data_IF_258241024097
#
_entry.id   IF_258241024097
#
_cell.length_a   1.000
_cell.length_b   1.000
_cell.length_c   1.000
_cell.angle_alpha   90.00
_cell.angle_beta   90.00
_cell.angle_gamma   90.00
#
_symmetry.space_group_name_H-M   'P 1'
#
loop_
_entity.id
_entity.type
_entity.pdbx_description
1 polymer ?
#
# COMPACT_ATOMS: atom_id res chain seq x y z
N UNK A 1 -18.48 62.29 5.86
CA UNK A 1 -18.64 61.85 7.02
C UNK A 1 -19.20 60.33 7.36
N UNK A 2 -19.28 59.30 6.78
CA UNK A 2 -19.56 58.31 7.33
C UNK A 2 -18.54 57.01 7.29
N UNK A 3 -18.34 57.16 8.63
CA UNK A 3 -18.01 56.30 9.28
C UNK A 3 -19.39 55.00 9.48
N UNK A 4 -18.92 53.58 9.15
CA UNK A 4 -18.49 52.66 9.60
C UNK A 4 -18.64 50.75 8.76
N UNK A 5 -18.01 50.31 8.44
CA UNK A 5 -16.83 49.29 9.33
C UNK A 5 -17.83 48.16 9.69
N UNK A 6 -18.25 48.04 8.80
CA UNK A 6 -18.85 46.06 9.07
C UNK A 6 -17.72 44.90 8.90
N UNK A 7 -16.63 45.32 9.52
CA UNK A 7 -16.05 43.70 10.39
C UNK A 7 -16.79 42.58 9.31
N UNK A 8 -16.39 42.05 8.65
CA UNK A 8 -16.49 40.16 8.54
C UNK A 8 -15.67 39.48 9.77
N UNK A 9 -16.05 39.25 10.51
CA UNK A 9 -15.66 38.34 11.57
C UNK A 9 -15.96 37.19 11.09
N UNK A 10 -14.79 36.42 9.94
CA UNK A 10 -15.03 34.98 10.08
C UNK A 10 -14.77 34.38 10.85
N UNK A 11 -16.11 33.40 11.52
CA UNK A 11 -15.88 32.69 12.64
C UNK A 11 -15.12 31.77 12.55
N UNK A 12 -13.66 32.00 13.70
CA UNK A 12 -12.82 31.19 13.66
C UNK A 12 -13.34 29.78 14.17
N UNK A 13 -13.40 29.10 13.02
CA UNK A 13 -14.17 27.44 13.31
C UNK A 13 -12.75 26.84 13.92
N UNK A 14 -13.28 26.18 15.14
CA UNK A 14 -12.81 25.46 15.46
C UNK A 14 -12.51 23.98 14.76
N UNK A 15 -11.04 24.02 13.71
CA UNK A 15 -10.52 23.01 13.29
C UNK A 15 -10.42 21.82 14.26
N UNK A 16 -11.18 20.53 13.85
CA UNK A 16 -10.90 19.52 14.72
C UNK A 16 -9.39 18.82 13.86
N UNK A 17 -8.60 19.06 14.51
CA UNK A 17 -7.35 19.38 13.89
C UNK A 17 -6.68 18.05 13.51
N UNK A 18 -7.02 16.88 14.17
CA UNK A 18 -6.62 15.24 14.16
C UNK A 18 -6.76 14.58 12.76
N UNK A 19 -7.88 14.28 12.24
CA UNK A 19 -7.82 13.95 10.81
C UNK A 19 -6.62 14.39 9.43
N UNK A 20 -6.74 16.14 9.81
CA UNK A 20 -6.03 16.63 8.97
C UNK A 20 -4.51 16.21 8.80
N UNK A 21 -4.10 15.29 10.22
CA UNK A 21 -2.55 15.21 10.32
C UNK A 21 -2.27 13.97 9.36
N UNK A 22 -3.16 12.78 9.75
CA UNK A 22 -3.62 11.68 8.94
C UNK A 22 -3.29 11.79 7.42
N UNK A 23 -4.34 12.70 7.19
CA UNK A 23 -4.66 12.55 5.80
C UNK A 23 -3.59 13.54 5.09
N UNK A 24 -2.85 14.61 5.70
CA UNK A 24 -1.28 15.55 5.20
C UNK A 24 -0.38 14.24 5.28
N UNK A 25 -0.48 13.03 5.69
CA UNK A 25 0.98 12.19 5.99
C UNK A 25 0.65 11.51 4.57
N UNK A 26 -0.52 11.13 3.84
CA UNK A 26 -0.99 10.29 2.60
C UNK A 26 -1.02 11.35 1.53
N UNK A 27 -1.06 12.54 1.77
CA UNK A 27 -1.80 13.96 0.37
C UNK A 27 -1.07 13.60 -1.08
N UNK A 28 0.59 13.12 -0.57
CA UNK A 28 1.38 13.19 -2.01
C UNK A 28 0.85 11.86 -3.01
N UNK A 29 0.40 10.95 -2.12
CA UNK A 29 -0.16 9.57 -2.83
C UNK A 29 -1.24 9.82 -3.66
N UNK A 30 -2.19 10.74 -2.47
CA UNK A 30 -3.16 10.79 -3.11
C UNK A 30 -3.66 12.27 -4.19
N UNK A 31 -3.10 12.85 -3.88
CA UNK A 31 -3.11 13.74 -5.05
C UNK A 31 -3.14 13.57 -6.58
N UNK A 32 -2.32 12.47 -6.67
CA UNK A 32 -1.45 11.47 -7.82
C UNK A 32 -2.85 10.99 -8.24
N UNK A 33 -3.50 9.92 -7.18
CA UNK A 33 -4.48 8.98 -7.69
C UNK A 33 -5.83 9.91 -7.82
N UNK A 34 -5.65 11.03 -7.28
CA UNK A 34 -7.10 11.82 -8.14
C UNK A 34 -7.15 12.59 -9.16
N UNK A 35 -5.59 12.75 -9.80
CA UNK A 35 -5.40 13.14 -11.41
C UNK A 35 -6.03 11.73 -12.23
N UNK A 36 -5.91 10.41 -11.65
CA UNK A 36 -6.34 9.49 -12.32
C UNK A 36 -8.12 8.73 -12.30
N UNK A 37 -8.75 10.10 -11.21
CA UNK A 37 -10.12 9.50 -10.69
C UNK A 37 -9.81 8.48 -9.26
N UNK A 38 -9.24 8.13 -8.89
CA UNK A 38 -8.87 7.36 -7.79
C UNK A 38 -9.20 8.32 -6.77
N UNK A 39 -10.60 8.39 -6.01
CA UNK A 39 -11.24 9.20 -5.18
C UNK A 39 -11.13 8.65 -3.47
N UNK A 40 -10.25 8.54 -2.95
CA UNK A 40 -10.53 8.06 -1.75
C UNK A 40 -11.22 8.06 -0.78
N UNK A 41 -10.93 9.28 -0.92
CA UNK A 41 -11.96 10.23 0.27
C UNK A 41 -12.13 11.54 -0.04
N UNK A 42 -12.91 12.28 0.69
CA UNK A 42 -12.98 14.13 0.24
C UNK A 42 -12.34 14.79 1.77
N UNK A 43 -12.18 15.89 1.98
CA UNK A 43 -11.44 16.36 3.12
C UNK A 43 -12.40 17.89 2.47
N UNK A 44 -13.05 18.12 3.31
CA UNK A 44 -13.79 19.54 3.83
C UNK A 44 -13.57 19.98 4.89
N UNK A 45 -13.76 20.98 5.15
CA UNK A 45 -13.30 22.22 6.63
C UNK A 45 -12.33 20.90 7.45
N UNK A 46 -11.26 20.27 7.20
CA UNK A 46 -10.69 19.81 7.64
C UNK A 46 -11.36 18.26 8.38
N UNK A 47 -12.51 17.98 8.09
CA UNK A 47 -13.37 16.45 7.83
C UNK A 47 -12.79 15.56 7.16
N UNK A 48 -12.85 14.81 7.13
CA UNK A 48 -12.48 13.78 6.34
C UNK A 48 -14.41 13.19 6.02
N UNK A 49 -14.72 12.96 4.58
CA UNK A 49 -16.05 12.66 4.31
C UNK A 49 -15.93 11.79 3.15
N UNK A 50 -17.28 11.19 2.66
CA UNK A 50 -17.77 10.39 1.81
C UNK A 50 -17.30 10.93 0.33
N UNK A 51 -16.59 10.62 -0.88
CA UNK A 51 -17.01 11.30 -1.89
C UNK A 51 -18.29 11.47 -2.58
N UNK A 52 -18.22 12.76 -3.01
CA UNK A 52 -19.57 13.63 -3.90
C UNK A 52 -20.20 12.71 -5.32
N UNK A 53 -21.45 12.95 -5.68
CA UNK A 53 -21.43 12.48 -7.18
C UNK A 53 -20.75 13.01 -7.82
N UNK A 54 -20.22 14.36 -8.01
CA UNK A 54 -19.16 14.82 -8.94
C UNK A 54 -18.09 14.28 -8.95
N UNK A 55 -17.28 13.98 -8.43
CA UNK A 55 -15.71 13.04 -7.77
C UNK A 55 -16.32 11.63 -8.83
N UNK A 56 -17.72 10.99 -8.09
CA UNK A 56 -17.84 9.88 -9.10
C UNK A 56 -18.20 9.76 -10.61
N UNK A 57 -18.65 10.99 -11.10
CA UNK A 57 -18.79 10.99 -12.14
C UNK A 57 -17.80 11.39 -13.13
N UNK A 58 -16.36 12.12 -12.36
CA UNK A 58 -14.75 12.50 -12.89
C UNK A 58 -14.12 11.00 -12.93
N UNK A 59 -15.03 10.20 -12.16
CA UNK A 59 -13.80 8.44 -11.90
C UNK A 59 -14.49 7.51 -13.48
N UNK A 60 -15.85 8.34 -13.59
CA UNK A 60 -16.27 7.43 -15.14
C UNK A 60 -15.73 8.14 -16.29
N UNK A 61 -15.44 9.53 -16.17
CA UNK A 61 -15.35 10.21 -17.06
C UNK A 61 -13.63 9.79 -17.20
N UNK A 62 -12.74 9.25 -15.95
CA UNK A 62 -11.31 9.29 -16.45
C UNK A 62 -11.15 7.35 -16.98
N UNK A 63 -12.18 6.94 -16.89
CA UNK A 63 -12.58 5.62 -17.39
C UNK A 63 -12.78 5.28 -19.44
N UNK A 64 -13.59 6.62 -19.41
CA UNK A 64 -13.75 6.61 -20.74
C UNK A 64 -12.94 7.08 -21.39
N UNK A 65 -11.88 8.14 -20.95
CA UNK A 65 -10.87 8.92 -21.28
C UNK A 65 -9.54 7.52 -22.02
N UNK A 66 -9.27 6.53 -20.90
CA UNK A 66 -8.23 5.90 -21.37
C UNK A 66 -9.30 5.08 -22.16
N UNK A 67 -10.17 4.45 -22.95
CA UNK A 67 -11.25 3.25 -22.82
C UNK A 67 -11.42 3.82 -24.44
N UNK A 68 -11.68 5.12 -24.84
CA UNK A 68 -12.23 5.15 -26.00
C UNK A 68 -10.85 5.22 -26.82
N UNK A 69 -9.82 6.21 -26.50
CA UNK A 69 -8.32 6.47 -27.46
C UNK A 69 -7.95 5.01 -27.76
N UNK A 70 -7.89 4.05 -26.53
CA UNK A 70 -7.27 2.53 -27.00
C UNK A 70 -8.28 1.85 -27.44
N UNK A 71 -9.56 2.03 -27.93
CA UNK A 71 -10.54 1.00 -28.29
C UNK A 71 -10.17 1.54 -30.02
N UNK A 72 -9.90 2.80 -30.00
CA UNK A 72 -9.68 3.48 -31.41
C UNK A 72 -8.46 2.97 -32.40
N UNK A 73 -7.33 3.06 -31.35
CA UNK A 73 -6.17 2.63 -31.58
C UNK A 73 -6.03 1.10 -32.11
N UNK A 74 -6.80 0.27 -30.76
CA UNK A 74 -7.08 -1.02 -31.19
C UNK A 74 -7.49 -1.43 -32.80
N UNK A 75 -8.90 -0.83 -32.69
CA UNK A 75 -9.42 -1.12 -34.10
C UNK A 75 -8.66 -0.81 -35.36
N UNK A 76 -8.20 0.21 -35.25
CA UNK A 76 -7.32 0.62 -36.09
C UNK A 76 -5.80 0.27 -36.38
N UNK A 77 -5.25 -0.57 -35.54
CA UNK A 77 -4.06 -1.72 -35.59
C UNK A 77 -4.79 -2.46 -36.20
N UNK A 78 -5.53 -3.45 -35.73
CA UNK A 78 -6.35 -5.13 -36.39
C UNK A 78 -6.34 -4.59 -37.74
N UNK A 79 -7.27 -3.56 -38.14
CA UNK A 79 -7.62 -2.96 -39.32
C UNK A 79 -6.29 -2.88 -40.30
N UNK A 80 -5.50 -1.81 -40.05
CA UNK A 80 -4.57 -1.44 -40.81
C UNK A 80 -3.03 -2.38 -40.50
N UNK A 81 -2.89 -3.88 -39.63
CA UNK A 81 -2.39 -4.88 -39.92
C UNK A 81 -1.85 -5.17 -40.73
N UNK A 82 -0.71 -5.22 -41.39
CA UNK A 82 -0.29 -5.97 -43.10
C UNK A 82 0.75 -7.04 -42.64
N UNK A 83 1.28 -7.51 -41.76
CA UNK A 83 1.88 -8.85 -40.98
C UNK A 83 0.62 -9.86 -41.01
N UNK A 84 1.47 -11.07 -41.56
CA UNK A 84 0.78 -12.29 -42.20
C UNK A 84 1.77 -13.61 -41.02
N UNK A 85 0.60 -14.46 -40.78
CA UNK A 85 1.26 -15.65 -40.01
C UNK A 85 1.72 -15.37 -38.78
N UNK A 86 2.91 -15.85 -38.73
CA UNK A 86 3.16 -15.62 -37.16
C UNK A 86 3.87 -14.44 -36.67
N UNK A 87 4.25 -13.54 -37.61
CA UNK A 87 4.40 -12.10 -37.26
C UNK A 87 2.94 -11.83 -36.50
N UNK A 88 1.96 -11.95 -37.17
CA UNK A 88 0.87 -11.26 -36.59
C UNK A 88 0.59 -12.03 -35.23
N UNK A 89 0.68 -13.31 -35.15
CA UNK A 89 0.30 -13.83 -33.88
C UNK A 89 0.98 -12.88 -32.89
N UNK A 90 2.29 -12.99 -33.23
CA UNK A 90 3.06 -12.53 -32.17
C UNK A 90 2.62 -10.74 -31.65
N UNK A 91 2.58 -9.91 -32.63
CA UNK A 91 1.97 -8.84 -32.37
C UNK A 91 1.04 -8.63 -31.67
N UNK A 92 -0.26 -8.96 -32.36
CA UNK A 92 -1.21 -9.12 -31.13
C UNK A 92 -1.07 -9.72 -30.38
N UNK A 93 -0.26 -10.49 -29.62
CA UNK A 93 0.08 -11.18 -28.53
C UNK A 93 0.94 -10.31 -27.67
N UNK A 94 1.28 -9.28 -27.85
CA UNK A 94 2.16 -8.17 -27.24
C UNK A 94 1.26 -6.92 -26.65
N UNK A 95 -0.25 -6.95 -27.39
CA UNK A 95 -1.36 -6.09 -27.08
C UNK A 95 -2.40 -6.63 -25.95
N UNK A 96 -1.88 -8.26 -25.80
CA UNK A 96 -2.64 -8.67 -24.59
C UNK A 96 -2.41 -8.03 -23.58
N UNK A 97 -1.08 -8.13 -22.89
CA UNK A 97 -1.04 -7.37 -21.63
C UNK A 97 -1.95 -6.36 -21.27
N UNK A 98 -1.63 -4.89 -21.99
CA UNK A 98 -1.82 -3.94 -22.41
C UNK A 98 -3.51 -4.12 -22.20
N UNK A 99 -4.36 -4.87 -22.84
CA UNK A 99 -5.54 -4.86 -22.99
C UNK A 99 -5.99 -5.48 -21.26
N UNK A 100 -5.22 -6.48 -20.74
CA UNK A 100 -5.86 -6.52 -19.51
C UNK A 100 -5.48 -5.79 -18.35
N UNK A 101 -4.49 -4.66 -18.54
CA UNK A 101 -4.53 -3.64 -18.25
C UNK A 101 -5.54 -2.62 -18.03
N UNK A 102 -6.29 -2.72 -19.42
CA UNK A 102 -7.25 -1.83 -19.49
C UNK A 102 -8.67 -2.22 -18.64
N UNK A 103 -8.55 -3.65 -18.57
CA UNK A 103 -9.48 -4.41 -17.96
C UNK A 103 -9.37 -4.30 -16.49
N UNK A 104 -8.09 -4.31 -16.10
CA UNK A 104 -8.34 -3.78 -14.51
C UNK A 104 -8.61 -2.64 -14.20
N UNK A 105 -7.91 -1.87 -14.74
CA UNK A 105 -8.12 -0.24 -14.64
C UNK A 105 -9.98 0.08 -14.82
N UNK A 106 -10.71 -0.87 -15.48
CA UNK A 106 -12.42 -0.62 -15.83
C UNK A 106 -12.43 -1.15 -14.31
N UNK A 107 -12.16 -2.56 -14.09
CA UNK A 107 -12.47 -3.19 -12.59
C UNK A 107 -12.66 -2.26 -11.62
N UNK A 108 -11.42 -2.15 -11.15
CA UNK A 108 -11.05 -0.80 -10.45
C UNK A 108 -11.57 0.11 -10.11
N UNK A 109 -11.58 1.24 -11.05
CA UNK A 109 -12.40 2.07 -11.28
C UNK A 109 -13.71 2.22 -10.67
N UNK A 110 -15.05 0.74 -10.88
CA UNK A 110 -15.83 0.49 -10.79
C UNK A 110 -15.99 0.13 -9.02
N UNK A 111 -15.18 -0.69 -8.68
CA UNK A 111 -15.05 -1.36 -7.23
C UNK A 111 -14.50 0.26 -6.25
N UNK A 112 -13.64 0.71 -6.66
CA UNK A 112 -13.36 1.76 -6.36
C UNK A 112 -14.62 2.82 -5.92
N UNK A 113 -15.17 3.08 -6.37
CA UNK A 113 -16.84 3.70 -6.39
C UNK A 113 -17.49 3.38 -5.82
N UNK A 114 -17.76 2.17 -5.39
CA UNK A 114 -18.22 0.92 -4.31
C UNK A 114 -17.79 0.99 -3.06
N UNK A 115 -16.63 0.70 -2.79
CA UNK A 115 -15.32 0.56 -1.58
C UNK A 115 -15.69 1.93 -0.49
N UNK A 116 -15.67 2.91 -1.20
CA UNK A 116 -15.45 4.52 -0.84
C UNK A 116 -15.87 4.33 0.93
N UNK A 117 -17.00 3.64 1.30
CA UNK A 117 -16.65 3.70 3.14
C UNK A 117 -15.98 3.09 3.77
N UNK A 118 -15.43 2.43 3.20
CA UNK A 118 -14.62 1.32 4.05
C UNK A 118 -13.09 2.59 4.13
N UNK A 119 -13.22 3.02 2.92
CA UNK A 119 -11.40 4.32 2.60
C UNK A 119 -12.18 4.79 4.04
N UNK A 120 -13.21 5.50 3.86
CA UNK A 120 -12.89 6.55 5.36
C UNK A 120 -13.15 6.09 6.58
N UNK A 121 -13.83 4.57 6.87
CA UNK A 121 -13.59 4.55 8.03
C UNK A 121 -12.10 3.35 8.76
N UNK A 122 -11.34 3.79 7.67
CA UNK A 122 -10.31 3.11 7.71
C UNK A 122 -9.20 4.21 8.28
N UNK A 123 -9.24 5.64 7.35
CA UNK A 123 -8.72 6.92 8.35
C UNK A 123 -9.07 7.26 9.44
N UNK A 124 -10.80 6.70 9.79
CA UNK A 124 -11.04 7.04 11.40
C UNK A 124 -10.39 6.17 12.00
N UNK A 125 -10.28 4.86 11.93
CA UNK A 125 -9.62 3.81 12.73
C UNK A 125 -7.81 4.08 12.80
N UNK A 126 -7.35 4.86 12.06
CA UNK A 126 -6.07 5.45 12.33
C UNK A 126 -5.96 6.62 13.11
N UNK A 127 -6.50 7.20 13.05
CA UNK A 127 -7.41 8.42 13.84
C UNK A 127 -7.44 8.25 14.80
N UNK A 128 -8.84 7.02 15.41
CA UNK A 128 -8.78 6.61 16.54
C UNK A 128 -7.27 5.45 17.58
N UNK A 129 -6.26 5.01 16.64
CA UNK A 129 -5.47 4.15 17.35
C UNK A 129 -4.18 5.56 17.80
N UNK A 130 -4.19 6.37 17.04
CA UNK A 130 -3.66 7.81 17.23
C UNK A 130 -3.54 8.70 18.25
N UNK A 131 -5.32 8.63 18.67
CA UNK A 131 -5.64 8.82 20.29
C UNK A 131 -5.19 8.12 20.96
N UNK A 132 -4.98 6.61 21.27
CA UNK A 132 -4.76 5.43 22.20
C UNK A 132 -3.10 5.56 22.52
N UNK A 133 -2.73 6.14 21.09
CA UNK A 133 -1.13 5.91 21.53
C UNK A 133 -0.64 7.48 21.66
N UNK A 134 -1.56 7.68 22.43
CA UNK A 134 -1.19 10.01 22.27
C UNK A 134 -0.25 10.60 21.06
N UNK A 135 -0.48 10.00 19.90
CA UNK A 135 0.68 10.82 18.81
C UNK A 135 -0.34 11.94 17.88
N UNK A 136 -1.73 11.41 18.15
CA UNK A 136 -2.46 12.65 17.70
C UNK A 136 -2.37 13.77 17.30
N UNK A 137 -1.21 14.29 18.68
CA UNK A 137 -0.50 16.18 18.25
C UNK A 137 0.68 16.27 17.99
N UNK A 138 1.43 14.76 17.75
CA UNK A 138 2.68 14.66 17.60
C UNK A 138 2.73 14.93 16.18
N UNK A 139 2.91 16.28 15.97
CA UNK A 139 3.08 16.84 14.30
C UNK A 139 4.86 16.61 14.01
N UNK A 140 5.52 16.08 14.73
CA UNK A 140 7.28 15.33 14.06
C UNK A 140 6.69 13.92 13.57
N UNK A 141 6.12 13.32 14.19
CA UNK A 141 5.66 11.68 14.33
C UNK A 141 5.37 11.89 12.85
N UNK A 142 4.00 12.43 12.50
CA UNK A 142 3.25 13.05 11.09
C UNK A 142 4.08 13.29 10.02
N UNK A 143 4.97 14.27 10.17
CA UNK A 143 6.18 14.86 9.23
C UNK A 143 6.99 13.80 9.12
N UNK A 144 7.48 13.00 9.61
CA UNK A 144 8.23 11.38 9.50
C UNK A 144 7.83 10.77 8.58
N UNK A 145 6.52 10.20 8.63
CA UNK A 145 5.99 9.32 8.09
C UNK A 145 5.81 10.34 7.00
N UNK A 146 5.61 11.40 6.91
CA UNK A 146 5.38 11.88 5.44
C UNK A 146 7.02 12.35 4.29
N UNK A 147 7.55 12.52 5.27
CA UNK A 147 9.12 12.36 4.71
C UNK A 147 9.35 11.25 4.22
N UNK A 148 8.84 10.03 4.83
CA UNK A 148 9.62 8.44 4.69
C UNK A 148 8.94 8.21 3.35
N UNK A 149 7.46 8.80 3.15
CA UNK A 149 6.43 8.34 2.21
C UNK A 149 6.96 9.24 0.92
N UNK A 150 7.35 10.25 0.96
CA UNK A 150 7.60 11.44 -0.30
C UNK A 150 9.11 11.04 -0.75
N UNK A 151 10.10 10.21 -0.12
CA UNK A 151 11.09 10.06 -0.53
C UNK A 151 10.70 8.48 -1.33
N UNK A 152 10.16 7.20 -0.66
CA UNK A 152 9.34 6.49 -1.39
C UNK A 152 8.87 6.53 -2.40
N UNK A 153 8.01 7.52 -2.75
CA UNK A 153 7.37 8.13 -4.03
C UNK A 153 8.18 8.63 -5.02
N UNK A 154 9.40 9.26 -4.37
CA UNK A 154 10.29 10.02 -5.19
C UNK A 154 11.04 8.71 -6.14
N UNK A 155 11.46 7.79 -5.21
CA UNK A 155 11.97 6.73 -5.69
C UNK A 155 11.48 6.29 -6.74
N UNK A 156 9.99 5.71 -6.21
CA UNK A 156 8.96 5.18 -7.46
C UNK A 156 8.95 6.15 -8.35
N UNK A 157 8.97 7.12 -8.56
CA UNK A 157 8.54 8.32 -9.71
C UNK A 157 9.58 7.83 -10.36
N UNK A 158 10.95 8.75 -10.22
CA UNK A 158 12.35 8.46 -10.76
C UNK A 158 12.40 6.84 -11.46
N UNK A 159 12.33 6.03 -10.56
CA UNK A 159 12.63 4.46 -11.63
C UNK A 159 11.26 4.39 -12.51
N UNK A 160 10.39 4.13 -11.84
CA UNK A 160 9.36 4.10 -12.87
C UNK A 160 9.20 5.18 -14.19
N UNK A 161 10.07 6.65 -14.01
CA UNK A 161 10.35 7.26 -15.32
C UNK A 161 11.55 7.15 -15.98
N UNK A 162 12.12 6.02 -15.74
CA UNK A 162 13.48 5.56 -16.38
C UNK A 162 13.25 4.60 -17.11
N UNK A 163 12.37 3.67 -16.58
CA UNK A 163 11.61 2.63 -17.47
C UNK A 163 10.93 3.04 -18.44
N UNK A 164 10.27 4.22 -18.45
CA UNK A 164 9.18 4.35 -19.43
C UNK A 164 10.02 5.64 -20.64
N UNK A 165 11.52 5.88 -20.20
CA UNK A 165 12.25 6.42 -21.28
C UNK A 165 13.18 5.43 -21.71
N UNK A 166 13.07 4.70 -21.23
CA UNK A 166 14.15 3.32 -21.76
C UNK A 166 12.90 3.03 -23.13
N UNK A 167 11.28 3.04 -23.13
CA UNK A 167 10.46 2.63 -24.07
C UNK A 167 10.27 3.34 -25.44
N UNK A 168 10.36 4.96 -24.70
CA UNK A 168 10.54 5.91 -25.59
C UNK A 168 12.00 5.73 -26.55
N UNK A 169 12.83 5.49 -26.06
CA UNK A 169 14.14 5.06 -27.02
C UNK A 169 14.19 4.18 -27.98
N UNK A 170 13.41 3.22 -27.40
CA UNK A 170 13.03 1.81 -28.13
C UNK A 170 12.54 1.56 -29.25
N UNK A 171 10.97 2.57 -29.33
CA UNK A 171 9.76 2.63 -30.24
C UNK A 171 9.90 4.18 -30.97
N UNK A 172 9.87 3.22 -32.55
CA UNK A 172 9.66 4.25 -33.09
C UNK A 172 7.82 4.74 -33.89
N UNK A 173 7.42 4.12 -32.81
CA UNK A 173 5.79 3.97 -33.16
C UNK A 173 5.18 5.39 -32.07
N UNK A 174 3.88 5.78 -32.79
CA UNK A 174 2.92 6.84 -32.51
C UNK A 174 3.18 6.85 -31.38
N UNK A 175 4.03 8.41 -31.11
CA UNK A 175 4.41 9.19 -29.67
C UNK A 175 2.94 9.00 -28.90
N UNK A 176 1.71 9.31 -29.21
CA UNK A 176 0.53 9.38 -28.13
C UNK A 176 0.29 8.17 -27.89
N UNK A 177 0.13 6.72 -28.52
CA UNK A 177 -0.24 5.88 -27.89
C UNK A 177 0.72 5.11 -26.79
N UNK A 178 1.92 5.65 -27.01
CA UNK A 178 2.92 5.04 -25.73
C UNK A 178 2.66 5.59 -24.34
N UNK A 179 2.16 6.92 -24.57
CA UNK A 179 1.74 8.01 -23.82
C UNK A 179 0.31 7.51 -23.06
N UNK A 180 -0.44 6.78 -23.67
CA UNK A 180 -1.41 5.88 -23.22
C UNK A 180 -0.92 4.52 -22.78
N UNK A 181 -0.31 4.25 -22.83
CA UNK A 181 -0.21 2.94 -22.44
C UNK A 181 0.85 3.11 -20.87
N UNK A 182 1.36 3.88 -21.21
CA UNK A 182 2.45 4.35 -20.06
C UNK A 182 1.55 5.40 -18.85
N UNK A 183 0.53 5.61 -19.52
CA UNK A 183 -0.41 6.42 -18.33
C UNK A 183 -1.33 5.18 -17.98
N UNK A 184 -1.98 4.13 -18.71
CA UNK A 184 -2.46 2.70 -17.67
C UNK A 184 -1.51 2.23 -17.08
N UNK A 185 -0.48 1.79 -17.65
CA UNK A 185 0.42 0.92 -16.80
C UNK A 185 1.08 1.45 -15.31
N UNK A 186 1.35 3.03 -15.51
CA UNK A 186 1.56 3.75 -13.84
C UNK A 186 0.43 3.50 -13.18
N UNK A 187 -0.75 3.70 -13.66
CA UNK A 187 -1.85 3.82 -12.40
C UNK A 187 -2.19 2.38 -11.59
N UNK A 188 -1.88 1.30 -12.24
CA UNK A 188 -1.17 0.00 -11.58
C UNK A 188 -0.33 0.01 -10.55
N UNK A 189 0.61 0.45 -11.30
CA UNK A 189 2.35 0.18 -10.09
C UNK A 189 1.67 1.39 -9.08
N UNK A 190 0.88 2.74 -9.13
CA UNK A 190 0.26 3.74 -7.71
C UNK A 190 -0.51 2.84 -7.11
N UNK A 191 -1.39 1.83 -7.78
CA UNK A 191 -2.32 1.07 -6.99
C UNK A 191 -1.57 0.20 -6.16
N UNK A 192 -0.66 -0.57 -6.33
CA UNK A 192 0.62 -1.36 -5.57
C UNK A 192 1.37 -0.25 -4.64
N UNK A 193 1.74 0.83 -4.91
CA UNK A 193 2.40 1.80 -3.86
C UNK A 193 1.57 2.57 -3.23
N UNK A 194 -0.08 2.50 -3.29
CA UNK A 194 -1.26 2.95 -2.40
C UNK A 194 -0.72 1.46 -1.24
N UNK A 195 -1.40 0.42 -1.65
CA UNK A 195 -1.55 -0.80 -0.75
C UNK A 195 0.11 -0.32 0.40
N UNK A 196 1.42 -0.16 -0.38
CA UNK A 196 2.30 0.32 0.60
C UNK A 196 2.18 1.37 1.36
N UNK A 197 1.63 2.08 0.98
CA UNK A 197 1.49 3.30 1.99
C UNK A 197 0.71 2.91 3.10
N UNK A 198 -0.35 2.59 3.21
CA UNK A 198 -1.38 1.73 3.99
C UNK A 198 -0.73 1.11 5.13
N UNK A 199 0.08 -0.06 4.38
CA UNK A 199 0.39 -0.72 5.76
C UNK A 199 1.47 -0.25 5.88
N UNK A 200 2.35 0.79 5.54
CA UNK A 200 3.23 1.31 5.98
C UNK A 200 3.04 2.53 7.14
N UNK A 201 1.69 3.01 7.37
CA UNK A 201 1.27 3.23 8.28
C UNK A 201 0.68 2.67 9.30
N UNK A 202 0.46 1.43 8.92
CA UNK A 202 -0.37 0.84 10.51
C UNK A 202 1.16 -0.07 10.94
N UNK A 203 1.90 -0.37 10.48
CA UNK A 203 3.52 -0.64 11.14
C UNK A 203 4.12 0.28 11.79
N UNK A 204 4.37 1.66 11.10
CA UNK A 204 4.44 2.62 12.02
C UNK A 204 4.04 2.80 13.46
N UNK A 205 2.76 2.40 13.40
CA UNK A 205 1.89 2.96 14.94
C UNK A 205 2.12 1.02 15.83
N UNK A 206 2.36 -0.01 15.08
CA UNK A 206 2.95 -0.88 15.96
C UNK A 206 4.23 -1.36 16.45
N UNK A 207 4.74 -0.28 15.76
CA UNK A 207 6.68 0.23 16.36
C UNK A 207 6.28 1.13 17.67
N UNK A 208 5.55 1.85 17.50
CA UNK A 208 5.20 2.81 19.08
C UNK A 208 4.26 1.78 19.85
N UNK A 209 3.52 0.55 19.83
CA UNK A 209 3.48 0.16 20.80
C UNK A 209 4.49 -0.72 21.24
N UNK A 210 5.18 -1.37 20.45
CA UNK A 210 6.21 -1.95 20.61
C UNK A 210 7.35 -1.53 21.59
N UNK A 211 7.50 -0.18 21.26
CA UNK A 211 8.43 1.04 21.97
C UNK A 211 7.88 1.30 23.48
N UNK A 212 6.58 0.81 23.46
CA UNK A 212 5.87 1.26 24.44
C UNK A 212 6.04 0.31 25.65
N UNK A 213 5.78 -0.95 24.78
CA UNK A 213 5.95 -1.80 25.91
C UNK A 213 7.48 -2.54 26.07
N UNK A 214 8.27 -2.14 25.28
CA UNK A 214 9.70 -2.06 25.98
C UNK A 214 10.28 -1.40 27.12
N UNK A 215 9.42 0.38 26.39
CA UNK A 215 9.75 1.18 27.60
C UNK A 215 9.42 0.94 29.22
N UNK A 216 8.03 -0.36 29.37
CA UNK A 216 7.24 -0.89 30.50
C UNK A 216 8.23 -1.74 30.81
N UNK A 217 9.23 -2.68 30.01
CA UNK A 217 9.85 -3.66 30.29
C UNK A 217 10.86 -3.29 30.97
N UNK A 218 12.09 -2.13 30.21
CA UNK A 218 12.74 -1.94 30.95
C UNK A 218 12.58 -0.73 32.42
N UNK A 219 11.53 -0.05 32.25
CA UNK A 219 11.38 0.59 33.40
C UNK A 219 11.26 -0.28 34.90
N UNK A 220 10.58 -1.41 34.66
CA UNK A 220 10.99 -2.73 35.75
C UNK A 220 12.25 -3.00 36.13
N UNK A 221 12.59 -3.66 35.10
CA UNK A 221 13.92 -3.69 35.67
C UNK A 221 14.97 -2.79 36.13
N UNK A 222 14.94 -1.35 36.10
CA UNK A 222 15.32 -0.62 36.52
C UNK A 222 15.07 0.23 37.63
N UNK A 223 13.76 -0.91 38.41
CA UNK A 223 13.42 -0.55 39.59
C UNK A 223 13.45 -1.35 40.43
N UNK A 224 14.29 -2.22 40.20
CA UNK A 224 15.11 -3.37 40.59
C UNK A 224 16.50 -2.47 40.85
N UNK A 225 16.71 -1.39 40.31
CA UNK A 225 18.42 -1.43 40.65
C UNK A 225 18.14 0.08 40.73
N UNK A 226 19.47 0.43 42.40
CA UNK A 226 19.29 1.83 42.55
C UNK A 226 19.39 2.90 41.72
N UNK A 227 18.85 3.90 41.98
CA UNK A 227 18.60 4.74 40.48
C UNK A 227 20.30 5.48 40.54
N UNK A 228 20.62 5.89 39.35
CA UNK A 228 21.27 6.55 38.67
C UNK A 228 20.91 7.79 37.98
N UNK A 229 21.09 8.50 37.96
CA UNK A 229 20.76 10.05 37.63
C UNK A 229 20.93 10.11 36.12
N UNK A 230 20.02 9.69 34.80
CA UNK A 230 20.54 10.28 33.49
C UNK A 230 20.28 11.67 33.26
N UNK A 231 20.91 12.39 31.96
CA UNK A 231 20.58 13.42 31.82
C UNK A 231 19.96 13.16 30.59
N UNK A 232 18.32 14.07 30.70
CA UNK A 232 17.55 13.77 29.53
C UNK A 232 17.68 13.99 28.03
N UNK A 233 17.84 13.14 27.09
CA UNK A 233 17.41 13.29 25.22
C UNK A 233 16.38 14.19 24.96
N UNK A 234 16.60 14.78 23.95
CA UNK A 234 15.13 15.08 23.71
C UNK A 234 13.59 14.36 23.30
N UNK A 235 14.13 13.05 23.23
CA UNK A 235 13.23 12.16 23.23
C UNK A 235 12.91 11.61 24.60
N UNK A 236 13.30 12.05 25.71
CA UNK A 236 13.25 11.46 27.12
C UNK A 236 11.95 12.74 27.69
N UNK A 237 11.48 13.91 26.48
CA UNK A 237 10.17 14.40 26.92
C UNK A 237 9.00 13.57 26.95
N UNK A 238 8.92 12.44 26.24
CA UNK A 238 7.74 11.37 25.96
C UNK A 238 7.60 10.38 27.22
N UNK A 239 8.19 11.24 28.69
CA UNK A 239 8.31 10.53 29.88
C UNK A 239 6.55 10.25 29.91
N UNK A 240 6.41 8.81 29.87
CA UNK A 240 5.07 8.13 30.52
C UNK A 240 5.51 7.86 31.84
N UNK A 241 6.56 8.71 32.43
CA UNK A 241 6.93 8.32 34.11
C UNK A 241 5.80 8.51 35.25
N UNK A 242 4.54 7.74 34.94
CA UNK A 242 3.97 7.52 36.39
C UNK A 242 4.00 6.04 36.93
N UNK A 243 4.54 6.27 38.27
CA UNK A 243 4.90 4.82 38.77
C UNK A 243 3.88 3.79 38.36
N UNK A 244 4.59 1.93 38.88
CA UNK A 244 3.55 1.39 38.22
C UNK A 244 2.64 1.41 39.68
N UNK A 245 1.73 1.37 39.75
CA UNK A 245 0.86 1.02 40.70
C UNK A 245 -0.50 0.07 40.11
N UNK A 246 -1.30 -0.30 41.34
CA UNK A 246 -2.61 -1.66 41.28
C UNK A 246 -3.15 -1.20 40.31
N UNK A 247 -3.13 0.36 39.77
CA UNK A 247 -4.31 0.74 38.97
C UNK A 247 -3.78 1.26 37.40
N UNK A 248 -2.86 0.61 36.94
CA UNK A 248 -2.35 0.95 35.72
C UNK A 248 -2.89 0.08 34.24
N UNK A 249 -3.43 1.26 34.15
CA UNK A 249 -4.42 1.47 32.92
C UNK A 249 -3.55 1.31 31.49
N UNK A 250 -2.10 1.24 31.75
CA UNK A 250 -1.51 1.36 30.45
C UNK A 250 -1.55 0.60 29.73
N UNK A 251 -1.40 -0.79 30.20
CA UNK A 251 -1.23 -2.44 29.47
C UNK A 251 -2.56 -2.62 28.75
N UNK A 252 -3.59 -1.98 29.42
CA UNK A 252 -5.06 -2.05 28.64
C UNK A 252 -5.09 -0.89 27.76
N UNK A 253 -4.72 0.36 27.77
CA UNK A 253 -4.40 1.25 26.78
C UNK A 253 -3.92 0.59 25.24
N UNK A 254 -2.43 0.22 25.66
CA UNK A 254 -2.28 -0.51 24.52
C UNK A 254 -2.68 -1.74 23.86
N UNK A 255 -3.47 -2.67 24.62
CA UNK A 255 -4.16 -2.89 24.03
C UNK A 255 -5.36 -3.04 23.28
N UNK A 256 -6.22 -1.53 23.58
CA UNK A 256 -7.48 -1.05 23.04
C UNK A 256 -6.18 -0.49 21.45
N UNK A 257 -4.98 0.20 22.08
CA UNK A 257 -5.07 0.47 20.68
C UNK A 257 -4.11 -0.57 19.36
N UNK A 258 -3.67 -1.92 20.19
CA UNK A 258 -3.11 -2.97 19.33
C UNK A 258 -4.95 -3.53 18.55
N UNK A 259 -6.10 -3.38 19.84
CA UNK A 259 -6.95 -4.18 18.54
C UNK A 259 -7.76 -3.32 17.70
N UNK A 260 -7.51 -2.04 17.47
CA UNK A 260 -7.94 -0.75 16.78
C UNK A 260 -6.90 -0.96 15.05
N UNK A 261 -5.59 -1.46 15.83
CA UNK A 261 -4.79 -1.79 14.59
C UNK A 261 -5.60 -2.96 14.07
N UNK A 262 -5.54 -3.92 14.38
CA UNK A 262 -6.52 -5.27 14.25
C UNK A 262 -7.34 -5.06 13.26
N UNK A 263 -8.22 -4.39 13.71
CA UNK A 263 -9.06 -3.34 13.12
C UNK A 263 -8.97 -3.16 11.32
N UNK A 264 -8.11 -2.03 11.48
CA UNK A 264 -7.37 -1.60 10.42
C UNK A 264 -6.44 -2.47 9.67
N UNK A 265 -6.00 -3.40 10.65
CA UNK A 265 -5.15 -4.45 9.47
C UNK A 265 -6.43 -4.98 8.32
N UNK A 266 -7.65 -5.57 9.28
CA UNK A 266 -8.80 -6.19 8.51
C UNK A 266 -9.37 -5.27 7.16
N UNK A 267 -9.67 -3.68 7.64
CA UNK A 267 -10.23 -2.31 6.54
C UNK A 267 -8.77 -2.76 5.10
N UNK A 268 -7.71 -2.51 5.81
CA UNK A 268 -6.74 -2.39 4.21
C UNK A 268 -7.09 -4.11 3.81
N UNK A 269 -6.78 -4.74 4.45
CA UNK A 269 -7.49 -6.19 3.59
C UNK A 269 -8.40 -5.93 2.94
N UNK A 270 -9.37 -5.44 3.10
CA UNK A 270 -10.88 -5.39 2.82
C UNK A 270 -11.01 -4.52 1.59
N UNK A 271 -10.37 -3.30 1.82
CA UNK A 271 -10.37 -1.89 0.35
C UNK A 271 -9.41 -2.81 -0.77
N UNK A 272 -8.53 -3.58 0.33
CA UNK A 272 -7.20 -3.58 -1.66
C UNK A 272 -7.39 -4.78 -1.74
N UNK A 273 -8.32 -5.93 -1.25
CA UNK A 273 -8.52 -7.40 -1.18
C UNK A 273 -8.70 -7.60 -3.26
N UNK A 274 -9.49 -6.88 -3.97
CA UNK A 274 -9.98 -7.30 -5.03
C UNK A 274 -8.43 -6.69 -5.98
N UNK A 275 -7.57 -5.60 -5.38
CA UNK A 275 -6.38 -5.01 -6.25
C UNK A 275 -5.49 -5.67 -6.20
N UNK A 276 -5.17 -6.31 -4.87
CA UNK A 276 -4.18 -7.44 -4.42
C UNK A 276 -4.56 -8.52 -5.93
N UNK A 277 -5.61 -8.96 -5.83
CA UNK A 277 -5.90 -10.55 -6.72
C UNK A 277 -5.70 -9.71 -8.10
N UNK A 278 -6.35 -9.12 -8.17
CA UNK A 278 -6.04 -8.23 -10.06
C UNK A 278 -4.35 -8.29 -10.38
N UNK A 279 -3.45 -7.48 -9.25
CA UNK A 279 -2.18 -7.37 -9.35
C UNK A 279 -1.59 -8.66 -9.41
N UNK A 280 -1.85 -9.90 -8.80
CA UNK A 280 -1.44 -11.29 -8.81
C UNK A 280 -1.95 -12.24 -10.21
N UNK A 281 -3.00 -11.58 -10.49
CA UNK A 281 -3.21 -12.44 -11.73
C UNK A 281 -2.77 -11.75 -13.55
N UNK A 282 -2.78 -10.40 -12.79
CA UNK A 282 -2.24 -9.75 -13.75
C UNK A 282 -0.78 -10.01 -14.56
N UNK A 283 0.01 -9.57 -13.22
CA UNK A 283 2.09 -10.04 -13.15
C UNK A 283 1.75 -11.43 -13.59
N UNK A 284 1.18 -12.53 -13.49
CA UNK A 284 1.36 -13.85 -14.24
C UNK A 284 0.84 -13.66 -15.41
N UNK A 285 -0.27 -13.03 -15.80
CA UNK A 285 -0.24 -13.78 -17.28
C UNK A 285 0.43 -12.58 -18.22
N UNK A 286 1.03 -11.37 -17.65
CA UNK A 286 1.92 -10.25 -18.37
C UNK A 286 3.37 -11.30 -18.25
N UNK A 287 3.59 -11.87 -17.36
CA UNK A 287 5.03 -12.42 -17.30
C UNK A 287 5.00 -14.10 -18.22
N UNK A 288 4.11 -15.13 -18.34
CA UNK A 288 3.78 -15.85 -18.90
C UNK A 288 3.82 -15.78 -20.64
N UNK A 289 3.26 -14.73 -20.94
CA UNK A 289 3.16 -14.28 -22.52
C UNK A 289 4.48 -13.44 -23.15
N UNK A 290 4.97 -12.68 -21.91
CA UNK A 290 6.44 -12.29 -22.35
C UNK A 290 7.57 -13.39 -22.39
N UNK A 291 7.65 -14.86 -21.66
CA UNK A 291 7.92 -16.07 -21.75
C UNK A 291 7.71 -16.50 -22.86
N UNK A 292 6.47 -16.33 -23.53
CA UNK A 292 5.88 -17.44 -24.81
C UNK A 292 6.06 -16.23 -25.91
N UNK A 293 5.90 -14.85 -25.89
CA UNK A 293 7.15 -14.23 -26.92
C UNK A 293 8.02 -13.99 -27.02
N UNK A 294 8.79 -14.38 -26.10
CA UNK A 294 10.31 -14.52 -26.15
C UNK A 294 10.81 -15.66 -27.28
N UNK A 295 10.37 -17.05 -26.46
CA UNK A 295 10.43 -17.65 -26.87
C UNK A 295 10.31 -18.38 -28.63
N UNK A 296 9.59 -18.10 -28.83
CA UNK A 296 8.80 -17.74 -29.52
C UNK A 296 9.31 -17.10 -31.22
N UNK A 297 9.91 -15.73 -30.92
CA UNK A 297 10.21 -15.02 -31.55
C UNK A 297 11.97 -15.48 -31.91
N UNK A 298 12.72 -16.16 -30.58
CA UNK A 298 13.96 -16.74 -30.92
C UNK A 298 13.57 -17.62 -31.81
N UNK A 299 12.97 -18.68 -31.81
CA UNK A 299 12.58 -19.70 -32.86
C UNK A 299 11.55 -19.06 -34.24
N UNK A 300 11.62 -17.96 -34.29
CA UNK A 300 10.99 -17.68 -35.64
C UNK A 300 11.95 -16.91 -36.61
N UNK A 301 13.49 -16.61 -35.30
CA UNK A 301 14.10 -15.71 -36.56
C UNK A 301 14.01 -14.20 -36.45
N UNK A 302 12.95 -13.87 -35.81
CA UNK A 302 12.36 -12.54 -34.85
C UNK A 302 13.24 -12.39 -34.04
N UNK A 303 13.93 -11.19 -34.55
CA UNK A 303 15.38 -10.18 -33.59
C UNK A 303 14.43 -9.58 -32.59
N UNK A 304 13.47 -10.01 -31.37
CA UNK A 304 12.90 -9.68 -30.34
C UNK A 304 14.46 -9.36 -29.71
N UNK A 305 14.26 -8.12 -28.52
CA UNK A 305 15.04 -8.26 -27.86
C UNK A 305 14.34 -9.09 -26.43
N UNK A 306 15.78 -10.22 -26.09
CA UNK A 306 15.33 -11.19 -25.13
C UNK A 306 15.64 -10.20 -24.04
N UNK A 307 16.47 -9.40 -24.06
CA UNK A 307 16.67 -8.37 -22.89
C UNK A 307 15.68 -7.42 -22.57
N UNK A 308 14.99 -6.96 -23.36
CA UNK A 308 14.00 -6.06 -22.86
C UNK A 308 13.05 -6.62 -22.28
N UNK A 309 12.28 -7.86 -23.23
CA UNK A 309 11.39 -8.80 -22.31
C UNK A 309 11.73 -8.84 -21.11
N UNK A 310 12.90 -9.43 -20.49
CA UNK A 310 13.47 -9.90 -19.40
C UNK A 310 13.20 -8.29 -18.16
N UNK A 311 13.92 -7.09 -18.97
CA UNK A 311 13.72 -5.71 -17.90
C UNK A 311 12.23 -5.64 -17.42
N UNK A 312 11.30 -5.80 -18.48
CA UNK A 312 10.12 -5.18 -18.50
C UNK A 312 9.56 -7.17 -17.31
N UNK A 313 9.72 -7.84 -17.46
CA UNK A 313 9.06 -9.07 -16.57
C UNK A 313 9.81 -8.72 -15.33
N UNK A 314 10.88 -8.38 -14.90
CA UNK A 314 11.39 -7.86 -13.50
C UNK A 314 10.55 -6.68 -12.86
N UNK A 315 10.39 -5.73 -14.12
CA UNK A 315 8.92 -4.27 -13.63
C UNK A 315 8.05 -4.90 -13.28
N UNK A 316 7.54 -5.57 -13.91
CA UNK A 316 6.04 -6.37 -13.36
C UNK A 316 5.91 -6.98 -12.07
N UNK A 317 7.19 -7.71 -11.81
CA UNK A 317 7.52 -8.31 -10.67
C UNK A 317 7.07 -7.32 -9.21
N UNK A 318 7.81 -6.07 -9.52
CA UNK A 318 8.06 -5.07 -8.56
C UNK A 318 6.98 -5.01 -7.49
N UNK A 319 5.80 -5.06 -7.96
CA UNK A 319 4.71 -4.51 -7.17
C UNK A 319 4.07 -5.84 -6.01
N UNK A 320 4.24 -7.35 -6.76
CA UNK A 320 4.05 -8.21 -5.93
C UNK A 320 5.34 -8.26 -5.17
N UNK A 321 6.88 -8.23 -5.16
CA UNK A 321 7.60 -7.79 -4.58
C UNK A 321 7.12 -6.67 -3.10
N UNK A 322 6.97 -5.37 -3.33
CA UNK A 322 6.36 -4.66 -2.60
C UNK A 322 5.67 -4.61 -1.95
N UNK A 323 4.49 -5.54 -2.15
CA UNK A 323 3.40 -5.77 -1.34
C UNK A 323 3.44 -7.03 -0.55
N UNK A 324 4.11 -8.32 -0.98
CA UNK A 324 4.92 -9.62 -0.02
C UNK A 324 5.89 -8.48 1.23
N UNK A 325 6.79 -7.57 0.74
CA UNK A 325 7.98 -7.00 1.72
C UNK A 325 7.22 -6.23 2.95
N UNK A 326 6.64 -5.06 2.58
CA UNK A 326 5.75 -4.74 3.62
C UNK A 326 4.88 -5.17 4.55
N UNK A 327 4.00 -6.50 4.03
CA UNK A 327 3.10 -7.36 4.71
C UNK A 327 4.42 -8.42 5.69
N UNK A 328 5.26 -8.94 5.57
CA UNK A 328 6.06 -8.96 6.02
C UNK A 328 6.57 -8.07 7.18
N UNK A 329 7.03 -6.93 6.39
CA UNK A 329 7.38 -6.30 7.69
C UNK A 329 6.40 -6.04 9.09
N UNK A 330 5.00 -5.93 8.34
CA UNK A 330 3.87 -6.05 9.49
C UNK A 330 3.94 -7.21 10.69
N UNK A 331 4.08 -8.31 9.96
CA UNK A 331 4.18 -9.77 10.51
C UNK A 331 5.43 -10.00 11.45
N UNK A 332 6.75 -9.51 10.97
CA UNK A 332 7.82 -9.21 11.67
C UNK A 332 7.65 -8.25 12.98
N UNK A 333 7.03 -6.77 12.58
CA UNK A 333 6.78 -6.03 14.10
C UNK A 333 5.51 -6.83 15.27
N UNK A 334 4.97 -7.20 14.39
CA UNK A 334 3.84 -8.18 15.25
C UNK A 334 4.10 -9.17 16.17
N UNK A 335 5.09 -10.17 15.27
CA UNK A 335 5.67 -10.78 16.33
C UNK A 335 6.58 -10.39 17.12
N UNK A 336 7.48 -9.42 17.14
CA UNK A 336 8.06 -8.59 17.92
C UNK A 336 7.16 -7.98 19.52
N UNK A 337 5.58 -8.15 19.00
CA UNK A 337 4.89 -7.67 20.06
C UNK A 337 4.39 -8.58 20.78
N UNK A 338 4.74 -9.94 20.14
CA UNK A 338 4.28 -11.29 20.76
C UNK A 338 5.23 -11.35 22.12
N UNK A 339 6.41 -11.42 21.49
CA UNK A 339 7.88 -11.25 22.26
C UNK A 339 7.56 -10.87 23.15
N UNK A 340 7.74 -9.37 23.68
CA UNK A 340 7.19 -8.14 24.11
C UNK A 340 6.56 -8.67 25.40
N UNK A 341 5.20 -9.15 25.02
CA UNK A 341 4.03 -9.42 25.86
C UNK A 341 4.14 -10.49 26.46
N UNK A 342 4.78 -11.87 25.53
CA UNK A 342 5.50 -12.87 26.61
C UNK A 342 6.47 -12.67 27.93
N UNK A 343 7.36 -11.71 27.38
CA UNK A 343 8.14 -11.17 28.40
C UNK A 343 7.46 -10.69 29.82
N UNK A 344 6.18 -9.55 29.26
CA UNK A 344 5.52 -9.26 30.93
C UNK A 344 5.49 -10.32 31.48
N UNK A 345 4.48 -11.16 30.66
CA UNK A 345 3.81 -12.38 31.43
C UNK A 345 4.44 -13.50 32.57
N UNK A 346 5.85 -13.76 31.58
CA UNK A 346 6.89 -14.57 32.72
C UNK A 346 7.77 -13.75 33.16
N UNK A 347 7.63 -12.36 33.44
CA UNK A 347 7.83 -12.14 34.71
C UNK A 347 7.23 -11.85 36.13
N UNK A 348 8.08 -12.85 36.65
CA UNK A 348 6.98 -13.42 37.99
C UNK A 348 7.13 -12.10 39.31
N UNK A 349 8.17 -11.22 38.81
CA UNK A 349 8.27 -9.79 39.55
C UNK A 349 7.04 -8.89 39.75
N UNK A 350 6.29 -8.83 38.68
CA UNK A 350 5.23 -8.22 37.90
C UNK A 350 3.80 -8.36 38.89
N UNK A 351 3.07 -7.76 39.50
CA UNK A 351 2.31 -7.56 39.84
C UNK A 351 0.75 -8.86 39.58
N UNK A 352 0.35 -9.79 39.77
CA UNK A 352 -0.54 -10.32 39.73
C UNK A 352 -1.63 -10.28 38.58
N UNK A 353 -1.73 -8.70 38.98
CA UNK A 353 -2.76 -7.62 38.21
C UNK A 353 -1.97 -7.60 36.83
N UNK A 354 -0.98 -7.00 36.54
CA UNK A 354 -0.31 -6.69 35.30
C UNK A 354 -0.33 -7.93 34.50
N UNK A 355 0.22 -8.87 35.04
CA UNK A 355 0.71 -10.58 34.52
C UNK A 355 -0.91 -10.98 33.92
N UNK A 356 -1.75 -11.04 34.57
CA UNK A 356 -3.62 -11.00 34.05
C UNK A 356 -3.83 -10.46 33.09
N UNK A 357 -3.83 -8.75 32.83
CA UNK A 357 -3.75 -7.86 31.91
C UNK A 357 -2.48 -8.20 30.64
N UNK A 358 -1.11 -8.59 30.94
CA UNK A 358 -0.37 -9.15 29.96
C UNK A 358 -1.33 -10.58 28.98
N UNK A 359 -1.59 -11.33 29.98
CA UNK A 359 -2.32 -12.57 28.93
C UNK A 359 -3.57 -12.14 28.26
N UNK A 360 -4.53 -11.13 28.90
CA UNK A 360 -5.21 -10.94 27.94
C UNK A 360 -5.22 -10.23 26.90
N UNK A 361 -3.66 -9.41 26.66
CA UNK A 361 -2.90 -8.73 25.96
C UNK A 361 -2.67 -9.84 25.18
N UNK A 362 -1.91 -11.06 25.44
CA UNK A 362 -1.38 -11.96 24.80
C UNK A 362 -2.90 -12.44 23.44
N UNK A 363 -3.98 -12.76 24.12
CA UNK A 363 -4.73 -13.69 23.54
C UNK A 363 -5.44 -12.58 22.62
N UNK A 364 -5.87 -10.99 22.36
CA UNK A 364 -6.04 -10.31 21.50
C UNK A 364 -4.81 -10.14 20.44
N UNK A 365 -3.57 -10.04 20.78
CA UNK A 365 -2.47 -10.32 19.52
C UNK A 365 -2.06 -11.98 18.85
N UNK A 366 -2.94 -12.99 19.72
CA UNK A 366 -3.32 -13.93 18.93
C UNK A 366 -4.60 -13.85 17.95
N UNK A 367 -6.10 -13.00 18.57
CA UNK A 367 -6.80 -13.07 17.80
C UNK A 367 -6.41 -12.19 16.32
N UNK A 368 -5.62 -11.32 16.57
CA UNK A 368 -5.17 -10.10 15.28
C UNK A 368 -3.81 -10.83 14.83
N UNK A 369 -3.98 -11.72 13.71
CA UNK A 369 -2.93 -12.41 13.43
C UNK A 369 -1.81 -10.89 12.32
N UNK A 370 -2.95 -10.49 12.21
CA UNK A 370 -2.31 -8.80 11.37
C UNK A 370 -1.82 -9.82 9.93
N UNK A 371 -2.63 -10.95 9.61
CA UNK A 371 -2.22 -10.87 7.88
C UNK A 371 -3.42 -11.00 7.11
N UNK A 372 -2.60 -9.98 6.19
CA UNK A 372 -3.13 -10.03 5.02
C UNK A 372 -3.12 -10.79 4.13
N UNK A 373 -4.33 -11.32 3.50
CA UNK A 373 -4.81 -12.09 2.76
C UNK A 373 -5.58 -12.03 1.57
N UNK A 374 -5.29 -12.11 0.14
CA UNK A 374 -6.07 -11.91 -1.23
C UNK A 374 -6.71 -13.07 -1.08
N UNK A 375 -8.64 -12.85 -0.91
CA UNK A 375 -9.88 -13.79 -1.28
C UNK A 375 -9.95 -14.97 -0.26
N UNK A 376 -8.80 -15.22 0.88
CA UNK A 376 -8.78 -16.33 1.81
C UNK A 376 -7.94 -17.22 1.17
N UNK A 377 -7.32 -16.82 -0.09
CA UNK A 377 -6.41 -17.58 -0.66
C UNK A 377 -4.95 -17.56 -0.57
N UNK A 378 -4.75 -16.63 -0.93
CA UNK A 378 -2.86 -15.76 -0.76
C UNK A 378 -2.64 -14.94 0.10
N UNK A 379 -2.13 -15.64 1.59
CA UNK A 379 -0.83 -14.61 2.43
C UNK A 379 0.02 -14.33 1.62
N UNK A 380 -0.18 -12.66 1.93
CA UNK A 380 0.46 -11.89 1.62
C UNK A 380 1.90 -11.61 2.53
N UNK A 381 2.89 -12.51 2.20
CA UNK A 381 3.96 -12.99 2.68
C UNK A 381 5.48 -13.24 1.62
N UNK A 382 6.51 -13.59 2.31
CA UNK A 382 7.87 -13.88 1.56
C UNK A 382 7.55 -15.31 0.99
N UNK A 383 6.62 -16.60 1.41
CA UNK A 383 6.28 -17.46 0.88
C UNK A 383 5.47 -17.36 -0.07
N UNK A 384 4.41 -16.45 -0.35
CA UNK A 384 3.85 -16.44 -1.34
C UNK A 384 5.00 -16.29 -2.90
N UNK A 385 5.75 -15.18 -2.47
CA UNK A 385 6.84 -14.27 -3.55
C UNK A 385 7.84 -15.50 -4.03
N UNK A 386 8.45 -16.66 -3.03
CA UNK A 386 8.98 -17.65 -3.58
C UNK A 386 7.75 -18.87 -4.29
N UNK A 387 6.44 -19.12 -3.58
CA UNK A 387 5.47 -19.77 -4.89
C UNK A 387 6.05 -19.28 -5.81
N UNK A 388 5.34 -17.62 -5.93
CA UNK A 388 4.82 -17.47 -7.40
C UNK A 388 5.84 -17.63 -7.84
N UNK A 389 7.16 -16.82 -8.38
CA UNK A 389 8.69 -17.41 -8.67
C UNK A 389 8.88 -18.67 -9.27
N UNK A 390 8.80 -20.01 -8.14
CA UNK A 390 8.57 -20.94 -8.50
C UNK A 390 7.26 -21.75 -9.39
N UNK A 391 6.50 -21.25 -9.47
CA UNK A 391 5.58 -21.19 -10.47
C UNK A 391 5.89 -20.44 -11.44
N UNK A 392 6.15 -19.31 -11.74
CA UNK A 392 6.62 -19.15 -13.39
C UNK A 392 7.96 -19.37 -14.01
N UNK A 393 8.84 -20.36 -13.03
CA UNK A 393 10.40 -21.30 -13.63
C UNK A 393 9.10 -22.47 -14.09
N UNK A 394 8.10 -23.30 -13.49
CA UNK A 394 7.99 -24.13 -13.61
C UNK A 394 6.82 -24.00 -15.19
N UNK A 395 6.37 -22.94 -15.08
CA UNK A 395 5.64 -22.92 -17.09
C UNK A 395 6.80 -22.33 -17.78
N UNK A 396 7.35 -21.42 -17.43
CA UNK A 396 8.90 -21.60 -18.31
C UNK A 396 9.14 -23.00 -18.89
N UNK A 397 9.77 -23.62 -17.57
CA UNK A 397 10.35 -25.06 -18.45
C UNK A 397 9.64 -25.39 -18.74
N UNK A 398 8.01 -25.72 -18.94
CA UNK A 398 6.94 -26.28 -19.85
C UNK A 398 6.96 -25.44 -21.04
N UNK A 399 6.65 -24.24 -21.20
CA UNK A 399 6.97 -23.30 -22.29
C UNK A 399 7.88 -24.04 -23.49
N UNK A 400 9.36 -23.94 -22.71
CA UNK A 400 10.19 -24.51 -23.75
C UNK A 400 10.28 -25.65 -23.72
N UNK A 401 9.76 -26.61 -23.02
CA UNK A 401 9.23 -28.09 -23.66
C UNK A 401 8.69 -28.48 -24.79
N UNK A 402 7.44 -27.43 -24.59
CA UNK A 402 6.41 -27.74 -25.88
C UNK A 402 7.14 -26.51 -27.21
N UNK A 403 7.69 -25.92 -26.82
CA UNK A 403 8.64 -25.12 -27.70
C UNK A 403 9.94 -25.94 -28.68
N UNK A 404 9.98 -26.97 -27.96
CA UNK A 404 11.29 -27.60 -28.26
C UNK A 404 10.57 -28.73 -28.94
N UNK A 405 9.17 -29.28 -29.00
CA UNK A 405 8.69 -30.41 -29.81
C UNK A 405 7.74 -30.16 -30.63
N UNK A 406 7.06 -28.96 -30.66
CA UNK A 406 6.03 -28.43 -31.64
C UNK A 406 7.41 -27.67 -33.03
#
# INVERSE_FOLDING_TARGET
>A
MFHTGKSFIKPKIKLNNKTHLIAYSISPIITIENFYGIFRYRIVNGQVTAINTFMKLYAIFMIFLFVIPYGVWFTYFIQFEESIGVERVTEIAEKIPVTLMLVKHILTMIIFVYINMKNLKLLKTFEKIDCYLNISKNSQFHSKIRAHLQIALIIFIVTYALSCLYDFIKNDAFISYEVLNIAIDFEYHLEAFAFYTYVKILVERIVIVNLYLTNLIQANENMNKLPKIRKPNAFDNFIFVGSISSNNNKLTILATAYDAIGEAGKLINDVFNFQIFLTLVYTFAFVIISIWITVYSFRSGIYVSVYNNIIECIEELIPVVLMCYVCELLYSKRDLTKILINELIMNYELPKTMRIQAKSFMELVNAWPLELVAYEMFCLNIKLLVSFISLLTTYLIVILQISHFM
#
